data_IF_270494842768
#
_entry.id   IF_270494842768
#
_cell.length_a   1.000
_cell.length_b   1.000
_cell.length_c   1.000
_cell.angle_alpha   90.00
_cell.angle_beta   90.00
_cell.angle_gamma   90.00
#
_symmetry.space_group_name_H-M   'P 1'
#
loop_
_entity.id
_entity.type
_entity.pdbx_description
1 polymer ?
#
# COMPACT_ATOMS: atom_id res chain seq x y z
N UNK A 1 2.81 -10.47 -3.51
CA UNK A 1 1.57 -10.03 -2.74
C UNK A 1 0.81 -10.36 -4.30
N UNK A 2 0.87 -9.77 -4.95
CA UNK A 2 0.05 -9.59 -6.50
C UNK A 2 -0.14 -11.03 -7.18
N UNK A 3 1.26 -11.53 -7.32
CA UNK A 3 1.18 -12.61 -8.63
C UNK A 3 0.51 -14.02 -7.07
N UNK A 4 1.05 -13.59 -6.20
CA UNK A 4 -0.04 -15.13 -5.37
C UNK A 4 -0.97 -14.59 -4.96
N UNK A 5 -1.93 -13.76 -5.24
CA UNK A 5 -3.55 -13.13 -5.14
C UNK A 5 -4.08 -13.61 -6.64
N UNK A 6 -3.30 -13.24 -7.60
CA UNK A 6 -3.77 -13.79 -8.68
C UNK A 6 -3.66 -15.48 -9.17
N UNK A 7 -2.84 -15.93 -8.47
CA UNK A 7 -2.68 -17.67 -8.73
C UNK A 7 -3.64 -18.00 -7.82
N UNK A 8 -3.88 -17.98 -6.62
CA UNK A 8 -4.20 -18.36 -5.60
C UNK A 8 -5.86 -18.63 -6.16
N UNK A 9 -6.39 -17.65 -6.62
CA UNK A 9 -7.65 -17.33 -7.75
C UNK A 9 -7.59 -17.90 -9.21
N UNK A 10 -7.02 -18.91 -9.69
CA UNK A 10 -6.81 -19.14 -11.19
C UNK A 10 -6.45 -18.62 -12.13
N UNK A 11 -5.81 -17.30 -12.19
CA UNK A 11 -6.17 -15.76 -12.79
C UNK A 11 -4.78 -15.90 -13.93
N UNK A 12 -3.94 -16.34 -13.42
CA UNK A 12 -2.43 -16.69 -13.84
C UNK A 12 -2.23 -18.21 -13.88
N UNK A 13 -1.34 -18.46 -15.09
CA UNK A 13 -0.96 -19.75 -15.10
C UNK A 13 0.57 -19.68 -14.18
N UNK A 14 1.10 -20.33 -13.20
CA UNK A 14 2.54 -20.28 -12.47
C UNK A 14 4.30 -20.39 -13.12
N UNK A 15 3.85 -20.56 -13.88
CA UNK A 15 4.97 -20.64 -15.67
C UNK A 15 4.93 -18.96 -15.85
N UNK A 16 3.61 -18.37 -15.79
CA UNK A 16 3.76 -17.09 -16.69
C UNK A 16 4.00 -16.12 -15.95
N UNK A 17 4.00 -16.32 -14.03
CA UNK A 17 4.68 -15.27 -13.09
C UNK A 17 5.86 -15.31 -13.27
N UNK A 18 6.30 -13.70 -13.96
CA UNK A 18 7.58 -13.10 -13.95
C UNK A 18 8.72 -13.58 -12.31
N UNK A 19 9.77 -13.45 -12.39
CA UNK A 19 10.78 -13.85 -11.27
C UNK A 19 11.17 -12.31 -10.80
N UNK A 20 11.35 -12.19 -9.41
CA UNK A 20 11.77 -11.18 -8.79
C UNK A 20 12.67 -11.40 -8.35
N UNK A 21 13.99 -10.64 -8.94
CA UNK A 21 15.44 -10.12 -8.82
C UNK A 21 15.30 -10.17 -6.78
N UNK A 22 16.14 -10.70 -5.82
CA UNK A 22 16.68 -10.41 -4.73
C UNK A 22 15.16 -10.86 -3.69
N UNK A 23 14.30 -11.77 -4.65
CA UNK A 23 13.03 -12.12 -4.03
C UNK A 23 12.95 -13.88 -4.68
N UNK A 24 13.62 -14.45 -3.72
CA UNK A 24 13.02 -16.46 -4.20
C UNK A 24 12.24 -16.87 -3.66
N UNK A 25 11.15 -17.12 -5.36
CA UNK A 25 9.90 -17.47 -5.00
C UNK A 25 9.98 -18.89 -6.10
N UNK A 26 9.50 -19.86 -5.43
CA UNK A 26 9.23 -21.01 -6.02
C UNK A 26 7.70 -20.99 -6.82
N UNK A 27 7.05 -20.55 -7.83
CA UNK A 27 5.97 -20.38 -8.66
C UNK A 27 5.78 -21.68 -9.00
N UNK A 28 6.34 -22.39 -9.60
CA UNK A 28 5.74 -23.36 -9.92
C UNK A 28 6.41 -24.83 -9.06
N UNK A 29 5.48 -25.24 -8.79
CA UNK A 29 5.23 -26.57 -7.38
C UNK A 29 5.31 -27.93 -8.58
N UNK A 30 6.29 -28.52 -8.22
CA UNK A 30 5.93 -30.23 -8.62
C UNK A 30 5.59 -31.21 -8.26
N UNK A 31 4.65 -32.40 -8.87
CA UNK A 31 3.89 -33.24 -8.06
C UNK A 31 5.06 -34.18 -7.77
N UNK A 32 4.71 -35.24 -7.22
CA UNK A 32 5.45 -36.76 -6.67
C UNK A 32 6.78 -37.18 -8.14
N UNK A 33 5.56 -36.92 -8.83
CA UNK A 33 6.76 -37.74 -10.98
C UNK A 33 6.97 -36.13 -10.66
N UNK A 34 7.48 -35.20 -10.30
CA UNK A 34 9.01 -34.08 -10.72
C UNK A 34 8.36 -33.47 -11.47
N UNK A 35 6.58 -33.75 -12.20
CA UNK A 35 5.88 -32.64 -13.04
C UNK A 35 5.18 -31.46 -12.39
N UNK A 36 5.31 -30.04 -13.17
CA UNK A 36 4.13 -29.52 -12.69
C UNK A 36 3.24 -29.70 -12.06
N UNK A 37 2.50 -29.65 -11.19
CA UNK A 37 1.46 -29.24 -10.43
C UNK A 37 1.13 -28.01 -10.17
N UNK A 38 -0.17 -27.62 -10.70
CA UNK A 38 -0.91 -26.52 -10.68
C UNK A 38 -1.77 -26.67 -9.86
N UNK A 39 -1.87 -27.61 -9.12
CA UNK A 39 -3.13 -27.54 -7.79
C UNK A 39 -1.94 -26.90 -6.60
N UNK A 40 -0.63 -27.94 -6.33
CA UNK A 40 -0.08 -27.44 -5.55
C UNK A 40 0.90 -26.15 -5.57
N UNK A 41 0.54 -25.12 -7.01
CA UNK A 41 1.14 -24.19 -6.73
C UNK A 41 -0.23 -23.41 -6.65
N UNK A 42 -1.44 -23.53 -6.79
CA UNK A 42 -2.21 -22.65 -6.22
C UNK A 42 -2.69 -22.98 -4.79
N UNK A 43 -2.26 -24.12 -4.05
CA UNK A 43 -2.59 -24.27 -2.19
C UNK A 43 -1.35 -23.37 -1.97
N UNK A 44 -0.45 -23.71 -2.76
CA UNK A 44 0.93 -22.02 -1.86
C UNK A 44 0.54 -21.11 -2.11
N UNK A 45 0.07 -20.63 -3.18
CA UNK A 45 -0.04 -19.19 -3.43
C UNK A 45 -1.50 -19.13 -2.14
N UNK A 46 -2.39 -19.75 -2.05
CA UNK A 46 -3.44 -19.50 -1.15
C UNK A 46 -2.89 -19.69 0.29
N UNK A 47 -1.72 -20.28 0.49
CA UNK A 47 -0.74 -19.94 1.92
C UNK A 47 -0.53 -18.24 1.89
N UNK A 48 0.43 -18.62 1.18
CA UNK A 48 0.75 -16.77 0.65
C UNK A 48 -0.10 -15.82 1.14
N UNK A 49 -1.66 -15.85 0.58
CA UNK A 49 -2.69 -15.17 0.31
C UNK A 49 -3.29 -15.06 1.92
N UNK A 50 -2.85 -16.37 2.61
CA UNK A 50 -3.77 -16.18 4.59
C UNK A 50 -2.36 -15.87 5.00
N UNK A 51 -1.16 -15.52 4.32
CA UNK A 51 0.08 -15.36 6.06
C UNK A 51 -0.22 -14.10 5.62
N UNK A 52 -0.28 -12.75 4.62
CA UNK A 52 -0.26 -12.17 4.44
C UNK A 52 -1.27 -11.24 4.98
N UNK A 53 -2.46 -11.73 5.11
CA UNK A 53 -3.68 -11.14 5.25
C UNK A 53 -4.55 -10.86 4.14
N UNK A 54 -4.10 -11.06 3.03
CA UNK A 54 -4.69 -11.05 1.57
C UNK A 54 -6.51 -11.09 1.42
N UNK A 55 -6.59 -12.13 2.16
CA UNK A 55 -7.84 -13.16 2.17
C UNK A 55 -9.34 -12.40 1.84
N UNK A 56 -9.64 -10.42 2.25
CA UNK A 56 -10.92 -10.10 2.08
C UNK A 56 -10.39 -9.17 0.75
N UNK A 57 -9.20 -9.54 0.26
CA UNK A 57 -9.36 -8.42 -0.78
C UNK A 57 -10.00 -8.23 -2.19
N UNK A 58 -10.65 -7.41 -2.76
CA UNK A 58 -11.43 -7.60 -3.94
C UNK A 58 -10.45 -7.39 -5.34
N UNK A 59 -9.51 -6.85 -4.77
CA UNK A 59 -8.45 -6.58 -5.83
C UNK A 59 -7.06 -6.98 -5.82
N UNK A 60 -6.51 -7.35 -6.50
CA UNK A 60 -5.10 -8.28 -6.59
C UNK A 60 -4.15 -6.42 -6.18
N UNK A 61 -3.32 -6.81 -5.01
CA UNK A 61 -2.22 -5.70 -4.52
C UNK A 61 -1.64 -5.00 -5.46
N UNK A 62 -1.40 -3.66 -5.97
CA UNK A 62 -1.14 -3.26 -6.86
C UNK A 62 0.58 -3.30 -7.61
N UNK A 63 0.69 -3.66 -8.39
CA UNK A 63 2.79 -3.60 -8.78
C UNK A 63 3.18 -2.41 -9.09
N UNK A 64 2.23 -1.13 -9.08
CA UNK A 64 2.96 -0.29 -9.10
C UNK A 64 1.92 1.06 -8.55
N UNK A 65 1.90 1.56 -7.41
CA UNK A 65 1.73 2.52 -6.41
C UNK A 65 2.76 3.52 -6.06
N UNK A 66 2.28 5.11 -5.45
CA UNK A 66 3.08 5.66 -4.97
C UNK A 66 3.91 5.23 -3.19
N UNK A 67 3.14 3.44 -2.68
CA UNK A 67 4.20 2.87 -1.69
C UNK A 67 5.06 2.29 -2.42
N UNK A 68 5.18 1.53 -3.71
CA UNK A 68 5.93 0.93 -3.85
C UNK A 68 7.07 1.77 -4.86
N UNK A 69 6.84 2.49 -5.42
CA UNK A 69 8.13 3.75 -5.58
C UNK A 69 8.57 4.81 -4.82
N UNK A 70 8.28 4.39 -3.69
CA UNK A 70 8.64 5.25 -2.28
C UNK A 70 8.19 6.66 -2.43
N UNK A 71 7.28 6.73 -3.16
CA UNK A 71 6.66 8.79 -3.08
C UNK A 71 5.30 8.52 -2.51
N UNK A 72 5.20 7.31 -1.37
CA UNK A 72 4.01 8.08 -0.10
C UNK A 72 4.53 6.95 1.37
N UNK A 73 3.64 7.90 1.85
CA UNK A 73 3.46 7.32 3.51
C UNK A 73 2.17 7.23 4.07
N UNK A 74 1.99 6.53 4.82
CA UNK A 74 0.78 6.15 5.54
C UNK A 74 0.58 6.92 7.08
N UNK A 75 0.55 8.12 7.70
CA UNK A 75 0.29 8.51 8.57
C UNK A 75 -0.73 8.77 9.29
N UNK A 76 -1.01 7.95 10.09
CA UNK A 76 -2.48 8.49 11.25
C UNK A 76 -1.99 9.77 12.07
N UNK A 77 -2.59 10.60 11.92
CA UNK A 77 -1.86 11.82 12.76
C UNK A 77 -3.40 12.15 13.45
N UNK A 78 -3.28 12.72 14.95
CA UNK A 78 -3.97 12.96 16.05
C UNK A 78 -3.32 14.12 16.94
N UNK A 79 -3.95 15.17 17.29
CA UNK A 79 -3.45 15.87 18.08
C UNK A 79 -4.78 16.79 19.36
N UNK A 80 -4.12 17.13 20.55
CA UNK A 80 -5.38 17.92 21.11
C UNK A 80 -4.73 19.61 21.13
N UNK A 81 -5.84 20.72 21.22
CA UNK A 81 -5.62 22.14 21.66
C UNK A 81 -5.21 21.84 20.21
N UNK A 82 -4.07 23.11 20.11
CA UNK A 82 -3.78 24.15 18.74
C UNK A 82 -2.88 23.02 18.11
N UNK A 83 -2.59 23.07 16.94
CA UNK A 83 -1.30 22.47 16.58
C UNK A 83 -0.20 23.74 15.88
N UNK A 84 0.87 24.35 16.62
CA UNK A 84 2.10 24.96 16.09
C UNK A 84 3.16 24.14 14.95
N UNK A 85 3.17 24.29 14.10
CA UNK A 85 4.15 23.52 13.31
C UNK A 85 4.54 24.17 12.06
N UNK A 86 5.96 24.18 11.91
CA UNK A 86 6.39 24.87 11.00
C UNK A 86 6.07 24.44 9.17
N UNK A 87 5.96 25.66 8.58
CA UNK A 87 6.21 25.16 7.25
C UNK A 87 7.06 24.86 6.61
N UNK A 88 7.12 24.97 4.69
CA UNK A 88 8.42 25.25 3.83
C UNK A 88 9.30 25.97 4.30
N UNK A 89 9.04 27.25 4.66
CA UNK A 89 9.80 28.39 4.87
C UNK A 89 10.56 28.64 6.27
N UNK A 90 10.05 27.94 6.95
CA UNK A 90 10.43 27.93 8.18
C UNK A 90 9.33 28.45 9.57
N UNK A 91 8.38 29.19 8.80
CA UNK A 91 7.32 30.04 9.46
C UNK A 91 5.99 29.17 10.50
N UNK A 92 5.62 29.59 11.17
CA UNK A 92 5.08 29.21 12.38
C UNK A 92 3.63 29.37 12.09
N UNK A 93 2.77 27.94 11.65
CA UNK A 93 1.65 27.88 11.84
C UNK A 93 0.81 27.47 12.82
N UNK A 94 0.00 28.05 13.61
CA UNK A 94 -1.15 27.85 14.65
C UNK A 94 -2.44 27.26 13.79
N UNK A 95 -2.38 26.19 13.74
CA UNK A 95 -3.76 25.51 13.34
C UNK A 95 -5.21 24.92 14.67
N UNK A 96 -6.01 25.80 14.41
CA UNK A 96 -6.82 26.18 15.65
C UNK A 96 -8.34 25.23 15.10
N UNK A 97 -8.47 25.08 14.04
CA UNK A 97 -9.51 24.41 13.24
C UNK A 97 -9.54 23.01 13.78
N UNK A 98 -10.89 22.51 13.49
CA UNK A 98 -11.45 20.77 13.58
C UNK A 98 -11.00 20.57 11.94
N UNK A 99 -10.84 19.03 11.78
CA UNK A 99 -10.86 17.88 12.99
C UNK A 99 -9.26 18.07 13.53
N UNK A 100 -9.07 17.51 14.69
CA UNK A 100 -7.60 17.69 14.90
C UNK A 100 -7.03 16.22 14.41
N UNK A 101 -6.91 15.91 13.70
CA UNK A 101 -6.34 14.86 12.69
C UNK A 101 -5.85 14.96 11.47
N UNK A 102 -5.67 14.10 10.95
CA UNK A 102 -4.73 14.09 9.48
C UNK A 102 -6.07 14.44 8.20
N UNK A 103 -6.86 14.51 8.86
CA UNK A 103 -8.28 15.06 7.60
C UNK A 103 -8.16 17.20 7.71
N UNK A 104 -7.49 17.53 8.76
CA UNK A 104 -7.49 18.96 8.71
C UNK A 104 -7.11 19.88 7.38
N UNK A 105 -7.65 20.71 6.96
CA UNK A 105 -7.29 21.42 5.65
C UNK A 105 -6.21 22.28 5.75
N UNK A 106 -5.87 22.76 7.46
CA UNK A 106 -4.67 23.74 7.17
C UNK A 106 -3.75 23.10 7.29
N UNK A 107 -3.93 21.76 8.16
CA UNK A 107 -2.46 20.86 8.07
C UNK A 107 -2.20 20.00 6.22
N UNK A 108 -3.18 19.84 5.59
CA UNK A 108 -2.87 19.67 4.61
C UNK A 108 -2.19 20.57 3.95
N UNK A 109 -2.46 21.71 3.55
CA UNK A 109 -2.07 23.42 3.14
C UNK A 109 -0.49 22.93 3.68
N UNK A 110 -0.16 22.86 5.28
CA UNK A 110 1.35 22.76 5.79
C UNK A 110 2.04 21.62 4.87
N UNK A 111 1.65 20.45 4.55
CA UNK A 111 1.96 19.43 4.06
C UNK A 111 2.09 19.43 3.01
N UNK A 112 1.00 20.14 2.16
CA UNK A 112 1.61 20.58 0.76
C UNK A 112 2.63 21.67 0.47
N UNK A 113 3.25 22.20 1.57
CA UNK A 113 3.74 22.70 1.47
C UNK A 113 5.86 22.26 1.14
N UNK A 114 5.46 21.20 1.72
CA UNK A 114 6.62 20.33 1.40
C UNK A 114 6.30 19.11 0.57
N UNK A 115 5.79 19.06 -0.35
CA UNK A 115 5.62 18.26 -1.30
C UNK A 115 4.74 17.23 -0.76
N UNK A 116 4.22 17.01 0.73
CA UNK A 116 3.63 16.27 1.37
C UNK A 116 1.73 16.60 1.35
N UNK A 117 1.38 15.48 0.06
CA UNK A 117 -0.16 16.32 -0.42
C UNK A 117 -0.76 14.44 0.06
N UNK A 118 -1.83 15.52 0.88
CA UNK A 118 -3.24 14.33 1.24
C UNK A 118 -3.90 13.79 0.17
N UNK A 119 -4.17 12.48 0.20
CA UNK A 119 -4.92 11.46 -0.89
C UNK A 119 -6.11 12.32 -1.23
N UNK A 120 -6.60 12.44 -2.25
CA UNK A 120 -7.62 12.84 -3.23
C UNK A 120 -8.91 12.98 -2.73
N UNK A 121 -9.33 11.29 -2.49
CA UNK A 121 -10.58 10.43 -2.52
C UNK A 121 -10.81 10.44 -0.85
N UNK A 122 -10.19 11.57 0.36
CA UNK A 122 -10.46 12.02 0.97
C UNK A 122 -10.55 10.69 2.23
N UNK A 123 -11.95 10.72 2.99
CA UNK A 123 -11.62 9.52 4.00
C UNK A 123 -11.71 8.26 3.50
N UNK A 124 -11.81 7.85 2.42
CA UNK A 124 -11.66 6.65 1.93
C UNK A 124 -10.48 5.82 2.14
N UNK A 125 -9.01 6.65 2.53
CA UNK A 125 -7.54 6.31 2.72
C UNK A 125 -7.07 7.68 3.77
N UNK A 126 -7.86 7.88 5.07
CA UNK A 126 -7.18 8.51 6.06
C UNK A 126 -5.93 8.54 6.08
N UNK A 127 -5.36 7.39 6.31
CA UNK A 127 -3.37 7.75 6.69
C UNK A 127 -3.05 8.08 5.08
N UNK A 128 -3.49 8.14 3.84
CA UNK A 128 -2.60 8.11 3.00
C UNK A 128 -1.93 9.94 2.55
N UNK A 129 -0.52 9.61 2.53
CA UNK A 129 0.10 10.96 2.21
C UNK A 129 1.07 10.34 1.16
N UNK A 130 1.46 11.47 -0.58
CA UNK A 130 1.68 10.96 -0.80
C UNK A 130 2.47 12.59 -1.81
N UNK A 131 3.35 12.52 -2.76
CA UNK A 131 3.96 13.17 -3.32
C UNK A 131 2.78 14.13 -4.62
N UNK A 132 1.69 13.73 -4.56
CA UNK A 132 0.53 13.79 -5.96
C UNK A 132 -0.58 13.67 -5.08
N UNK A 133 -0.90 13.15 -4.36
CA UNK A 133 -2.04 12.87 -3.52
C UNK A 133 -2.65 11.78 -3.95
N UNK A 134 -2.39 10.33 -4.37
CA UNK A 134 -3.00 9.83 -5.26
C UNK A 134 -2.90 7.93 -5.16
#
# INVERSE_FOLDING_TARGET
MHWSWKLARGMVEPANIPEKSGVEIEWVHNGANGKADRNKSINAAKSMVRAYGMSNLNVAPALRSRHTEGNAIDMTLSWMGNLEIKDNKGETVIIKTMPRDGMNTQLHEVGKSFDVIKYHGGANDKPHWSTDGR
#
